data_IF_332843812117
#
_entry.id   IF_332843812117
#
_cell.length_a   1.000
_cell.length_b   1.000
_cell.length_c   1.000
_cell.angle_alpha   90.00
_cell.angle_beta   90.00
_cell.angle_gamma   90.00
#
_symmetry.space_group_name_H-M   'P 1'
#
loop_
_entity.id
_entity.type
_entity.pdbx_description
1 polymer ?
#
# COMPACT_ATOMS: atom_id res chain seq x y z
N UNK A 1 -23.76 -13.01 -6.66
CA UNK A 1 -24.40 -11.42 -5.93
C UNK A 1 -22.99 -10.15 -6.81
N UNK A 2 -22.64 -10.53 -7.96
CA UNK A 2 -21.28 -9.66 -8.35
C UNK A 2 -21.89 -8.44 -8.99
N UNK A 3 -22.61 -8.13 -9.68
CA UNK A 3 -23.05 -6.82 -10.78
C UNK A 3 -22.84 -5.70 -10.76
N UNK A 4 -23.59 -5.00 -9.18
CA UNK A 4 -23.70 -3.97 -8.54
C UNK A 4 -22.35 -3.49 -7.86
N UNK A 5 -22.05 -4.82 -7.64
CA UNK A 5 -20.64 -4.72 -6.96
C UNK A 5 -19.44 -4.22 -8.03
N UNK A 6 -19.47 -4.41 -9.24
CA UNK A 6 -18.81 -4.57 -10.04
C UNK A 6 -19.16 -2.97 -11.16
N UNK A 7 -20.58 -3.00 -10.67
CA UNK A 7 -20.75 -1.26 -11.48
C UNK A 7 -20.47 -0.14 -10.66
N UNK A 8 -20.23 -0.35 -9.38
CA UNK A 8 -19.84 0.52 -8.11
C UNK A 8 -18.48 0.50 -8.38
N UNK A 9 -17.59 -0.47 -8.48
CA UNK A 9 -16.06 0.04 -8.56
C UNK A 9 -15.79 0.38 -10.19
N UNK A 10 -16.42 -0.05 -11.47
CA UNK A 10 -16.03 0.95 -12.21
C UNK A 10 -16.50 2.30 -12.66
N UNK A 11 -17.58 2.66 -11.57
CA UNK A 11 -18.19 4.11 -11.38
C UNK A 11 -17.40 4.73 -11.03
N UNK A 12 -16.45 4.01 -9.78
CA UNK A 12 -15.45 5.31 -9.22
C UNK A 12 -14.30 5.11 -9.47
N UNK A 13 -13.82 3.91 -10.32
CA UNK A 13 -12.63 3.94 -11.26
C UNK A 13 -13.07 5.18 -12.21
N UNK A 14 -13.65 5.46 -13.05
CA UNK A 14 -14.41 6.57 -13.89
C UNK A 14 -13.92 7.39 -13.50
N UNK A 15 -14.82 7.90 -11.94
CA UNK A 15 -14.23 8.75 -11.30
C UNK A 15 -12.80 9.39 -10.93
N UNK A 16 -11.87 8.78 -10.93
CA UNK A 16 -10.67 8.93 -10.25
C UNK A 16 -9.95 9.25 -11.70
N UNK A 17 -10.19 8.12 -12.76
CA UNK A 17 -9.59 9.44 -14.26
C UNK A 17 -10.16 10.65 -14.52
N UNK A 18 -11.08 10.75 -13.41
CA UNK A 18 -11.23 11.92 -14.02
C UNK A 18 -10.49 13.17 -13.39
N UNK A 19 -11.09 13.02 -12.05
CA UNK A 19 -9.77 13.28 -11.55
C UNK A 19 -8.46 13.40 -11.59
N UNK A 20 -7.52 12.60 -12.17
CA UNK A 20 -6.16 12.52 -12.45
C UNK A 20 -6.28 13.57 -13.80
N UNK A 21 -7.29 13.59 -14.89
CA UNK A 21 -7.12 14.00 -15.78
C UNK A 21 -7.31 15.70 -15.10
N UNK A 22 -8.06 16.46 -14.49
CA UNK A 22 -8.61 17.66 -13.82
C UNK A 22 -7.42 17.94 -13.02
N UNK A 23 -6.66 17.18 -12.34
CA UNK A 23 -5.79 17.37 -10.99
C UNK A 23 -4.47 16.71 -11.30
N UNK A 24 -3.22 16.51 -11.79
CA UNK A 24 -2.78 15.42 -12.75
C UNK A 24 -1.80 15.51 -11.11
N UNK A 25 -1.51 16.30 -10.47
CA UNK A 25 -0.71 16.52 -9.87
C UNK A 25 -1.24 15.84 -8.34
N UNK A 26 -2.39 15.55 -8.05
CA UNK A 26 -2.91 14.71 -6.87
C UNK A 26 -2.54 13.39 -6.64
N UNK A 27 -2.38 13.31 -5.79
CA UNK A 27 -2.18 11.86 -4.79
C UNK A 27 -3.23 11.47 -4.52
N UNK A 28 -3.35 9.54 -4.93
CA UNK A 28 -4.36 9.19 -4.74
C UNK A 28 -4.84 8.65 -3.52
N UNK A 29 -4.04 9.29 -2.18
CA UNK A 29 -5.01 10.12 -1.69
C UNK A 29 -5.64 11.06 -0.96
N UNK A 30 -5.24 12.12 -1.53
CA UNK A 30 -6.35 13.29 -2.09
C UNK A 30 -7.44 13.12 -2.97
N UNK A 31 -6.98 11.94 -4.46
CA UNK A 31 -8.60 11.82 -4.91
C UNK A 31 -9.27 10.94 -4.05
N UNK A 32 -8.76 9.93 -3.42
CA UNK A 32 -9.65 8.98 -2.58
C UNK A 32 -11.02 9.86 -1.49
N UNK A 33 -9.95 10.99 -1.12
CA UNK A 33 -10.55 11.99 0.39
C UNK A 33 -11.82 13.00 -0.51
N UNK A 34 -11.11 13.23 -1.88
CA UNK A 34 -12.22 13.59 -2.91
C UNK A 34 -13.29 13.36 -3.12
N UNK A 35 -13.03 12.19 -3.49
CA UNK A 35 -14.47 10.69 -3.76
C UNK A 35 -14.86 10.46 -2.70
N UNK A 36 -14.83 10.81 -1.44
CA UNK A 36 -15.36 10.51 -0.13
C UNK A 36 -15.30 8.51 -0.06
N UNK A 37 -14.04 7.91 -0.66
CA UNK A 37 -13.91 7.06 -0.37
C UNK A 37 -12.30 6.72 0.31
N UNK A 38 -12.05 5.57 0.97
CA UNK A 38 -10.53 5.05 1.63
C UNK A 38 -9.71 5.06 0.31
N UNK A 39 -8.47 5.12 0.90
CA UNK A 39 -7.66 5.10 -0.56
C UNK A 39 -7.28 3.03 -1.16
N UNK A 40 -7.47 2.26 -0.55
CA UNK A 40 -7.52 0.90 -0.43
C UNK A 40 -8.68 0.64 -1.47
N UNK A 41 -9.76 1.41 -0.64
CA UNK A 41 -10.87 0.95 -2.26
C UNK A 41 -10.48 1.38 -3.70
N UNK A 42 -10.15 3.18 -3.50
CA UNK A 42 -9.43 3.61 -4.81
C UNK A 42 -8.97 2.57 -5.63
N UNK A 43 -7.56 2.42 -5.27
CA UNK A 43 -6.59 1.18 -5.27
C UNK A 43 -7.09 0.17 -5.64
N UNK A 44 -8.16 -0.36 -5.22
CA UNK A 44 -8.90 -1.84 -5.19
C UNK A 44 -9.06 -2.13 -6.89
N UNK A 45 -9.65 -0.53 -7.30
CA UNK A 45 -10.27 -0.42 -8.58
C UNK A 45 -9.47 -1.19 -9.81
N UNK A 46 -8.27 -0.62 -9.50
CA UNK A 46 -7.32 -1.09 -10.10
C UNK A 46 -6.31 -2.65 -10.46
N UNK A 47 -7.29 -3.45 -9.49
CA UNK A 47 -6.80 -5.22 -9.48
C UNK A 47 -7.21 -5.79 -10.89
N UNK A 48 -5.96 -6.36 -11.34
CA UNK A 48 -6.48 -6.96 -12.56
C UNK A 48 -5.67 -6.17 -13.75
N UNK A 49 -5.55 -5.14 -13.35
CA UNK A 49 -5.19 -3.98 -14.17
C UNK A 49 -3.34 -3.88 -14.27
N UNK A 50 -2.83 -2.58 -13.13
CA UNK A 50 -1.72 -2.56 -12.45
C UNK A 50 -1.68 -3.03 -11.47
N UNK A 51 -2.27 -2.99 -10.45
CA UNK A 51 -2.53 -4.07 -9.02
C UNK A 51 -2.82 -5.26 -8.74
N UNK A 52 -2.35 -5.91 -8.02
CA UNK A 52 -3.04 -7.37 -7.85
C UNK A 52 -2.94 -7.36 -6.12
N UNK A 53 -4.38 -7.75 -5.99
CA UNK A 53 -4.61 -7.78 -4.04
C UNK A 53 -3.25 -9.00 -3.82
N UNK A 54 -2.53 -8.62 -2.51
CA UNK A 54 -1.84 -9.76 -2.41
C UNK A 54 -2.74 -10.26 -0.98
N UNK A 55 -2.67 -11.41 -0.59
CA UNK A 55 -2.99 -12.60 0.11
C UNK A 55 -1.96 -13.50 0.70
N UNK A 56 -2.21 -13.82 2.07
CA UNK A 56 -1.31 -14.97 2.94
C UNK A 56 -0.87 -14.49 4.21
N UNK A 57 0.23 -14.67 4.65
CA UNK A 57 0.98 -14.63 5.57
C UNK A 57 2.09 -13.66 5.83
N UNK A 58 1.40 -12.11 6.16
CA UNK A 58 2.20 -10.61 6.24
C UNK A 58 3.45 -10.90 6.89
N UNK A 59 3.55 -12.18 8.10
CA UNK A 59 4.91 -12.12 8.33
C UNK A 59 6.23 -13.15 7.47
N UNK A 60 5.53 -13.71 6.85
CA UNK A 60 6.24 -14.44 5.49
C UNK A 60 6.50 -13.31 4.85
N UNK A 61 5.33 -12.43 4.15
CA UNK A 61 5.91 -10.65 2.92
C UNK A 61 7.12 -10.04 3.87
N UNK A 62 6.81 -9.83 5.34
CA UNK A 62 7.60 -9.22 5.57
C UNK A 62 9.13 -9.65 5.82
N UNK A 63 9.61 -11.39 6.14
CA UNK A 63 10.76 -11.66 5.94
C UNK A 63 11.74 -11.87 4.55
N UNK A 64 10.84 -11.83 3.71
CA UNK A 64 11.27 -11.36 2.06
C UNK A 64 11.57 -9.65 2.11
N UNK A 65 11.59 -9.37 2.74
CA UNK A 65 11.59 -7.55 2.11
C UNK A 65 12.81 -7.69 1.86
N UNK A 66 13.89 -8.03 2.42
CA UNK A 66 15.18 -8.07 2.45
C UNK A 66 15.85 -8.30 1.16
N UNK A 67 15.01 -9.70 0.12
CA UNK A 67 14.99 -10.02 -1.51
C UNK A 67 15.27 -8.60 -2.11
N UNK A 68 14.17 -7.35 -2.18
CA UNK A 68 13.65 -6.04 -2.68
C UNK A 68 15.38 -5.64 -2.90
N UNK A 69 16.19 -5.72 -2.29
CA UNK A 69 17.34 -4.73 -2.22
C UNK A 69 17.24 -3.28 -1.53
N UNK A 70 17.68 -2.65 -2.70
CA UNK A 70 17.55 -1.02 -1.85
C UNK A 70 16.27 -0.61 -2.37
N UNK A 71 15.45 0.26 -1.54
CA UNK A 71 14.20 0.55 -1.70
C UNK A 71 14.03 1.74 -1.18
N UNK A 72 12.37 2.46 -1.19
CA UNK A 72 12.34 3.72 -1.00
C UNK A 72 11.16 3.29 0.71
N UNK A 73 11.17 2.95 1.80
CA UNK A 73 10.02 2.68 2.70
C UNK A 73 9.35 3.67 3.20
N UNK A 74 8.05 4.56 3.14
CA UNK A 74 6.92 5.74 3.44
C UNK A 74 6.04 5.27 4.70
N UNK A 75 6.06 5.62 4.96
CA UNK A 75 5.00 5.46 6.59
C UNK A 75 4.67 7.43 6.56
N UNK A 76 3.86 7.44 7.09
CA UNK A 76 2.90 8.73 7.19
C UNK A 76 1.91 8.72 7.97
N UNK A 77 0.91 10.24 8.28
CA UNK A 77 0.34 10.47 9.38
C UNK A 77 -0.52 11.74 8.68
N UNK A 78 -1.17 12.63 8.76
CA UNK A 78 -2.06 13.40 9.01
C UNK A 78 -0.71 14.81 9.16
N UNK A 79 0.69 14.57 10.08
CA UNK A 79 1.49 16.11 10.08
C UNK A 79 2.62 15.50 9.42
N UNK A 80 2.77 14.58 9.22
CA UNK A 80 4.28 14.35 9.06
C UNK A 80 4.32 12.65 7.94
N UNK A 81 4.89 13.13 6.42
CA UNK A 81 6.05 11.67 6.21
C UNK A 81 7.57 11.66 6.25
N UNK A 82 7.37 9.93 6.38
CA UNK A 82 8.69 9.63 6.48
C UNK A 82 8.97 9.29 5.70
N UNK A 83 10.31 9.16 5.03
CA UNK A 83 11.05 8.09 3.99
C UNK A 83 12.14 7.79 4.07
N UNK A 84 12.48 6.82 4.25
CA UNK A 84 13.93 5.60 4.54
C UNK A 84 13.96 4.73 3.10
N UNK A 85 15.67 5.23 2.85
CA UNK A 85 16.24 4.29 1.73
C UNK A 85 17.06 4.06 1.83
N UNK A 86 16.84 2.21 1.57
CA UNK A 86 17.87 1.41 1.46
C UNK A 86 17.65 0.57 2.20
N UNK A 87 18.23 -1.11 2.38
CA UNK A 87 17.81 -2.43 2.43
C UNK A 87 17.07 -2.28 3.47
N UNK A 88 15.69 -3.43 3.68
CA UNK A 88 15.52 -3.65 5.10
C UNK A 88 16.61 -5.34 5.44
N UNK A 89 16.96 -5.05 6.50
CA UNK A 89 17.89 -5.67 7.55
C UNK A 89 17.23 -6.03 8.27
N UNK A 90 17.85 -6.72 9.46
CA UNK A 90 17.85 -8.07 11.00
C UNK A 90 16.09 -7.65 11.39
N UNK A 91 15.71 -8.36 10.42
CA UNK A 91 14.23 -8.48 11.02
C UNK A 91 13.73 -9.34 12.00
N UNK A 92 13.48 -8.94 12.98
CA UNK A 92 13.18 -10.35 14.33
C UNK A 92 11.69 -10.22 14.53
N UNK A 93 11.08 -10.89 14.00
CA UNK A 93 9.53 -11.60 15.08
C UNK A 93 9.28 -12.10 15.76
N UNK A 94 8.52 -11.53 16.56
CA UNK A 94 7.93 -11.99 18.16
C UNK A 94 6.89 -11.47 18.58
N UNK A 95 6.62 -12.37 19.59
CA UNK A 95 5.26 -12.25 20.03
C UNK A 95 4.54 -13.67 19.63
N UNK A 96 3.33 -13.74 20.44
CA UNK A 96 2.01 -14.90 20.18
C UNK A 96 1.36 -14.72 18.31
N UNK A 97 0.74 -15.68 18.10
CA UNK A 97 0.34 -15.43 16.78
C UNK A 97 -0.66 -14.85 16.64
N UNK A 98 -1.47 -14.59 17.84
CA UNK A 98 -2.55 -12.92 18.07
C UNK A 98 -1.98 -11.55 17.76
N UNK A 99 -0.88 -11.55 18.48
CA UNK A 99 -0.64 -10.35 18.28
C UNK A 99 1.24 -10.10 17.95
N UNK A 100 1.75 -11.12 17.02
CA UNK A 100 2.73 -10.87 16.45
C UNK A 100 3.46 -9.21 15.98
N UNK A 101 4.29 -9.05 16.51
CA UNK A 101 4.84 -7.68 15.93
C UNK A 101 6.49 -8.20 14.71
N UNK A 102 7.03 -7.16 14.29
CA UNK A 102 8.46 -7.08 13.90
C UNK A 102 9.39 -5.69 14.25
N UNK A 103 10.43 -6.24 14.69
CA UNK A 103 11.41 -5.26 14.75
C UNK A 103 12.24 -5.03 13.30
N UNK A 104 12.68 -4.22 12.17
CA UNK A 104 13.41 -3.97 11.32
C UNK A 104 14.31 -2.84 11.56
N UNK A 105 15.58 -4.00 11.79
CA UNK A 105 16.56 -2.77 12.24
C UNK A 105 17.84 -2.40 11.18
N UNK A 106 18.14 -1.47 10.79
CA UNK A 106 19.34 -0.73 9.48
C UNK A 106 18.80 0.54 8.75
N UNK A 107 19.21 0.54 7.59
CA UNK A 107 19.16 1.38 6.57
C UNK A 107 17.25 2.11 6.78
N UNK A 108 16.59 0.94 6.54
CA UNK A 108 15.02 1.32 6.97
C UNK A 108 15.14 0.65 8.64
N UNK A 109 14.11 1.56 9.48
CA UNK A 109 14.35 0.99 10.85
C UNK A 109 12.37 1.16 11.18
N UNK A 110 12.28 0.51 11.34
CA UNK A 110 10.47 0.68 11.62
C UNK A 110 10.25 -0.83 12.40
N UNK A 111 8.87 -0.30 13.23
CA UNK A 111 7.94 -1.71 14.41
C UNK A 111 6.87 -1.68 13.57
N UNK A 112 6.96 -2.79 12.63
CA UNK A 112 5.51 -3.82 12.31
C UNK A 112 4.36 -4.09 12.92
N UNK A 113 3.35 -3.87 13.31
CA UNK A 113 2.49 -4.38 13.83
C UNK A 113 1.08 -4.87 13.31
N UNK A 114 1.34 -6.52 13.20
CA UNK A 114 1.08 -7.27 11.89
C UNK A 114 -0.96 -7.39 12.15
N UNK A 115 -1.27 -7.22 13.68
CA UNK A 115 -2.52 -7.21 13.44
C UNK A 115 -3.80 -6.02 12.93
N UNK A 116 -2.80 -4.91 12.55
CA UNK A 116 -3.34 -3.54 12.19
C UNK A 116 -3.05 -3.40 10.31
N UNK A 117 -2.71 -4.84 9.85
CA UNK A 117 -2.44 -5.09 8.23
C UNK A 117 -3.75 -6.01 7.76
N UNK A 118 -4.37 -5.00 6.97
CA UNK A 118 -5.38 -5.91 6.81
C UNK A 118 -5.52 -6.03 5.11
N UNK A 119 -5.28 -5.02 4.45
CA UNK A 119 -5.25 -5.26 2.77
C UNK A 119 -3.74 -5.10 2.62
N UNK A 120 -3.48 -6.05 1.35
CA UNK A 120 -2.02 -5.53 1.09
C UNK A 120 -2.33 -5.77 -1.07
N UNK A 121 -1.27 -4.84 -1.48
CA UNK A 121 -1.42 -4.54 -3.10
C UNK A 121 0.16 -4.50 -3.43
N UNK A 122 0.61 -5.59 -4.59
CA UNK A 122 1.68 -5.39 -5.39
C UNK A 122 1.06 -4.68 -6.60
N UNK A 123 1.86 -3.42 -6.89
CA UNK A 123 1.65 -1.91 -7.77
C UNK A 123 2.78 -2.17 -8.49
N UNK A 124 2.29 -2.21 -9.54
CA UNK A 124 3.37 -2.00 -11.60
C UNK A 124 2.85 -1.47 -12.20
N UNK A 125 2.93 0.01 -11.85
CA UNK A 125 2.48 1.39 -12.56
C UNK A 125 3.87 1.93 -13.90
N UNK A 126 3.04 1.72 -15.01
CA UNK A 126 3.58 2.77 -15.62
C UNK A 126 3.67 4.19 -15.68
N UNK A 127 4.86 4.65 -15.44
CA UNK A 127 4.95 6.43 -15.76
C UNK A 127 6.07 7.05 -16.57
N UNK A 128 5.60 8.07 -16.72
CA UNK A 128 6.33 8.88 -17.76
C UNK A 128 8.16 8.67 -17.19
N UNK A 129 8.37 8.12 -15.92
CA UNK A 129 9.56 8.16 -15.50
C UNK A 129 9.82 6.61 -15.39
N UNK A 130 9.66 5.71 -16.32
CA UNK A 130 9.61 4.40 -16.12
C UNK A 130 8.64 3.58 -15.40
N UNK A 131 8.77 2.47 -15.22
CA UNK A 131 8.23 1.81 -14.69
C UNK A 131 8.26 1.64 -13.01
N UNK A 132 7.25 2.27 -11.95
CA UNK A 132 7.46 2.52 -10.60
C UNK A 132 6.23 1.15 -10.48
N UNK A 133 7.35 0.12 -9.10
CA UNK A 133 6.97 -1.07 -8.60
C UNK A 133 6.65 -0.10 -6.92
N UNK A 134 5.74 -1.02 -6.76
CA UNK A 134 5.36 -1.30 -5.22
C UNK A 134 4.24 -2.14 -4.12
N UNK A 135 4.98 -2.39 -2.91
CA UNK A 135 4.29 -3.03 -2.34
C UNK A 135 3.55 -1.77 -1.13
N UNK A 136 1.98 -2.05 -1.35
CA UNK A 136 1.36 -1.03 -0.24
C UNK A 136 0.20 -1.49 0.51
N UNK A 137 0.77 -1.01 1.52
CA UNK A 137 -0.52 -2.22 3.35
C UNK A 137 -1.50 -1.02 3.63
N UNK A 138 -2.49 -1.48 3.66
CA UNK A 138 -3.33 -0.92 4.39
C UNK A 138 -3.93 -1.34 5.92
N UNK A 139 -4.75 -0.14 6.76
CA UNK A 139 -5.47 -0.86 7.89
C UNK A 139 -7.15 -1.53 7.38
N UNK A 140 -8.33 -1.62 8.45
CA UNK A 140 -9.01 -2.32 8.43
C UNK A 140 -9.85 -1.16 7.69
N UNK A 141 -9.64 0.14 7.89
CA UNK A 141 -10.57 1.22 7.70
C UNK A 141 -9.70 1.41 5.90
N UNK A 142 -9.00 0.90 5.40
CA UNK A 142 -8.29 1.07 4.59
C UNK A 142 -7.25 1.97 4.38
N UNK A 143 -6.87 3.13 5.59
CA UNK A 143 -5.50 4.11 5.29
C UNK A 143 -4.59 3.46 4.88
N UNK A 144 -3.43 4.03 4.25
CA UNK A 144 -2.21 3.54 3.87
C UNK A 144 -1.24 3.22 5.77
N UNK A 145 -0.86 2.20 5.72
CA UNK A 145 -0.25 2.10 7.16
C UNK A 145 1.38 1.78 6.34
N UNK A 146 1.67 1.49 5.31
CA UNK A 146 3.14 1.65 4.86
C UNK A 146 3.31 1.31 2.93
N UNK A 147 4.05 2.01 2.52
CA UNK A 147 4.22 1.81 0.92
C UNK A 147 5.96 1.67 0.69
N UNK A 148 6.31 0.64 0.02
CA UNK A 148 7.59 0.24 -0.26
C UNK A 148 7.87 0.57 -2.09
N UNK A 149 8.98 1.29 -2.22
CA UNK A 149 8.37 1.66 -3.82
C UNK A 149 10.21 1.44 -3.90
#
# INVERSE_FOLDING_TARGET
MNAVAESKASTLRAAWEGLKKSKPTLRIRDCAQELGVSEAELLATTVGDYSTKLEGDWTKLVERLPELGRVMSLTRNEGCVLEHKGPFQKIEIMGPPTHRMATVIGPIETRVFFSAWKFGFAVRLQTPHGLQQSIQIFDEAGNAVTKIF
#
